data_IF_402123471294
#
_entry.id   IF_402123471294
#
_cell.length_a   1.000
_cell.length_b   1.000
_cell.length_c   1.000
_cell.angle_alpha   90.00
_cell.angle_beta   90.00
_cell.angle_gamma   90.00
#
_symmetry.space_group_name_H-M   'P 1'
#
loop_
_entity.id
_entity.type
_entity.pdbx_description
1 polymer ?
#
# COMPACT_ATOMS: atom_id res chain seq x y z
N UNK A 1 23.75 25.99 -18.71
CA UNK A 1 23.44 24.66 -18.26
C UNK A 1 23.24 24.61 -16.92
N UNK A 2 23.46 25.39 -15.44
CA UNK A 2 22.91 25.39 -14.58
C UNK A 2 21.57 26.40 -13.91
N UNK A 3 20.92 26.96 -14.82
CA UNK A 3 20.26 27.57 -14.50
C UNK A 3 18.73 26.61 -15.53
N UNK A 4 19.04 25.65 -16.31
CA UNK A 4 17.83 24.79 -16.50
C UNK A 4 18.18 23.83 -15.58
N UNK A 5 19.13 23.20 -14.88
CA UNK A 5 19.18 22.06 -14.22
C UNK A 5 18.48 22.73 -12.79
N UNK A 6 18.60 23.94 -12.45
CA UNK A 6 17.67 24.65 -11.19
C UNK A 6 16.47 25.09 -11.26
N UNK A 7 15.99 25.47 -12.76
CA UNK A 7 14.77 25.53 -12.55
C UNK A 7 13.99 23.79 -12.88
N UNK A 8 14.73 23.09 -13.39
CA UNK A 8 13.69 21.33 -13.33
C UNK A 8 13.68 21.17 -11.76
N UNK A 9 14.39 21.29 -10.95
CA UNK A 9 14.50 20.91 -9.43
C UNK A 9 13.13 21.56 -9.01
N UNK A 10 13.11 22.89 -9.46
CA UNK A 10 12.09 24.17 -8.75
C UNK A 10 10.81 23.11 -8.96
N UNK A 11 10.75 22.84 -10.48
CA UNK A 11 9.32 22.75 -11.00
C UNK A 11 8.79 21.32 -10.43
N UNK A 12 10.12 20.28 -10.04
CA UNK A 12 9.98 18.89 -9.09
C UNK A 12 9.66 19.36 -7.87
N UNK A 13 9.88 20.53 -7.23
CA UNK A 13 9.69 20.52 -5.54
C UNK A 13 8.09 20.82 -5.60
N UNK A 14 7.67 21.82 -6.91
CA UNK A 14 6.79 22.25 -6.97
C UNK A 14 5.24 21.12 -6.97
N UNK A 15 5.85 19.42 -7.94
CA UNK A 15 5.35 18.46 -8.03
C UNK A 15 5.03 18.20 -6.95
N UNK A 16 6.03 17.80 -6.18
CA UNK A 16 6.02 17.28 -4.47
C UNK A 16 4.86 18.11 -3.85
N UNK A 17 5.34 19.69 -3.82
CA UNK A 17 3.98 20.39 -3.13
C UNK A 17 2.62 20.19 -3.32
N UNK A 18 2.37 20.28 -4.67
CA UNK A 18 0.91 20.02 -5.24
C UNK A 18 0.20 18.67 -4.48
N UNK A 19 0.51 17.66 -5.06
CA UNK A 19 0.48 16.47 -4.39
C UNK A 19 0.37 16.29 -2.73
N UNK A 20 1.03 17.03 -1.90
CA UNK A 20 0.96 16.38 -0.52
C UNK A 20 -0.66 17.79 -0.22
N UNK A 21 -0.65 18.53 -0.57
CA UNK A 21 -1.07 19.96 -0.14
C UNK A 21 -2.50 20.43 -0.94
N UNK A 22 -3.63 19.30 -0.93
CA UNK A 22 -4.85 19.34 -1.25
C UNK A 22 -5.79 20.43 -0.99
N UNK A 23 -5.20 21.06 0.51
CA UNK A 23 -5.67 22.20 0.89
C UNK A 23 -6.57 23.10 0.33
N UNK A 24 -7.38 23.75 0.35
CA UNK A 24 -8.47 24.80 -0.86
C UNK A 24 -7.52 25.84 -0.54
N UNK A 25 -6.85 26.82 0.49
CA UNK A 25 -5.89 27.74 0.46
C UNK A 25 -4.68 27.69 -0.40
N UNK A 26 -4.24 26.30 -1.12
CA UNK A 26 -3.17 25.98 -1.87
C UNK A 26 -3.46 26.55 -3.27
N UNK A 27 -5.17 26.23 -3.98
CA UNK A 27 -5.29 25.79 -5.32
C UNK A 27 -5.02 27.49 -5.65
N UNK A 28 -5.39 28.45 -4.72
CA UNK A 28 -4.71 29.77 -5.62
C UNK A 28 -3.70 29.69 -5.70
N UNK A 29 -2.98 29.48 -5.46
CA UNK A 29 -1.30 29.08 -6.03
C UNK A 29 -1.11 28.17 -7.09
N UNK A 30 -1.77 27.10 -7.12
CA UNK A 30 -2.04 26.17 -8.31
C UNK A 30 -3.15 25.75 -9.33
N UNK A 31 -3.67 27.51 -9.06
CA UNK A 31 -5.05 27.61 -10.07
C UNK A 31 -4.88 26.80 -11.50
N UNK A 32 -3.60 27.50 -12.24
CA UNK A 32 -3.51 27.19 -13.39
C UNK A 32 -2.15 26.31 -13.91
N UNK A 33 -2.01 25.15 -12.70
CA UNK A 33 -0.62 24.25 -12.52
C UNK A 33 -1.52 22.78 -12.43
N UNK A 34 -2.04 21.98 -13.42
CA UNK A 34 -2.06 20.49 -13.07
C UNK A 34 -0.64 19.54 -12.87
N UNK A 35 -1.12 18.53 -11.82
CA UNK A 35 0.33 18.11 -11.46
C UNK A 35 1.13 17.44 -13.31
N UNK A 36 0.02 16.88 -13.33
CA UNK A 36 0.82 16.37 -15.31
C UNK A 36 1.53 17.55 -16.18
N UNK A 37 1.65 18.84 -16.02
CA UNK A 37 1.35 19.83 -16.88
C UNK A 37 3.08 20.13 -15.85
N UNK A 38 2.93 20.46 -14.46
CA UNK A 38 4.62 20.45 -13.81
C UNK A 38 5.31 19.72 -14.09
N UNK A 39 4.76 18.06 -14.02
CA UNK A 39 5.85 17.07 -14.22
C UNK A 39 6.82 17.29 -15.51
N UNK A 40 5.88 17.66 -16.51
CA UNK A 40 5.94 17.71 -18.21
C UNK A 40 7.39 18.91 -18.05
N UNK A 41 6.69 20.22 -17.40
CA UNK A 41 7.70 20.94 -17.22
C UNK A 41 8.95 20.74 -17.00
N UNK A 42 9.21 20.14 -15.43
CA UNK A 42 9.95 19.40 -14.98
C UNK A 42 11.24 18.68 -15.80
N UNK A 43 10.44 17.71 -16.47
CA UNK A 43 11.12 16.69 -17.29
C UNK A 43 11.51 17.38 -18.60
N UNK A 44 11.11 18.54 -18.94
CA UNK A 44 11.30 19.29 -20.43
C UNK A 44 12.32 20.33 -20.18
N UNK A 45 13.01 20.45 -18.68
CA UNK A 45 14.03 21.01 -18.07
C UNK A 45 15.22 20.26 -17.33
N UNK A 46 15.24 18.99 -17.42
CA UNK A 46 15.70 18.36 -16.60
C UNK A 46 15.35 16.35 -16.48
N UNK A 47 14.93 15.96 -17.87
CA UNK A 47 14.83 14.44 -18.10
C UNK A 47 16.06 13.45 -17.54
N UNK A 48 16.85 14.06 -17.09
CA UNK A 48 17.59 13.20 -16.79
C UNK A 48 18.40 13.11 -15.65
N UNK A 49 17.50 14.00 -14.82
CA UNK A 49 17.62 14.77 -13.31
C UNK A 49 17.12 13.14 -12.46
N UNK A 50 18.08 12.29 -11.51
CA UNK A 50 17.34 11.80 -11.10
C UNK A 50 16.37 12.19 -9.73
N UNK A 51 17.02 13.15 -8.85
CA UNK A 51 15.65 13.95 -8.68
C UNK A 51 14.41 14.61 -9.21
N UNK A 52 14.27 14.90 -10.44
CA UNK A 52 13.39 15.05 -10.88
C UNK A 52 12.90 14.18 -11.13
N UNK A 53 13.14 12.84 -11.98
CA UNK A 53 12.53 11.35 -12.11
C UNK A 53 11.95 10.77 -11.06
N UNK A 54 12.34 11.05 -10.25
CA UNK A 54 11.86 10.65 -8.82
C UNK A 54 10.82 11.29 -7.71
N UNK A 55 10.68 12.24 -8.30
CA UNK A 55 9.27 13.32 -8.09
C UNK A 55 8.45 12.99 -8.94
N UNK A 56 8.61 13.66 -10.37
CA UNK A 56 7.64 12.96 -11.23
C UNK A 56 7.57 12.33 -11.22
N UNK A 57 7.96 10.32 -11.34
CA UNK A 57 7.67 9.39 -10.84
C UNK A 57 6.13 8.65 -10.07
N UNK A 58 6.58 9.46 -8.96
CA UNK A 58 5.96 9.32 -7.52
C UNK A 58 4.22 10.34 -7.85
N UNK A 59 4.72 11.53 -8.75
CA UNK A 59 3.29 12.13 -8.72
C UNK A 59 2.50 11.46 -9.94
N UNK A 60 3.47 10.55 -10.83
CA UNK A 60 2.68 9.92 -12.11
C UNK A 60 1.75 8.86 -11.59
N UNK A 61 2.16 7.86 -10.37
CA UNK A 61 1.88 7.15 -9.64
C UNK A 61 -0.23 6.47 -9.61
N UNK A 62 -0.48 7.76 -9.47
CA UNK A 62 -2.25 7.94 -10.00
C UNK A 62 -2.81 8.34 -11.65
N UNK A 63 -1.86 8.71 -11.94
CA UNK A 63 -2.35 9.39 -12.92
C UNK A 63 -2.07 8.55 -14.37
N UNK A 64 -1.01 7.82 -14.32
CA UNK A 64 -0.31 6.86 -15.49
C UNK A 64 1.51 6.30 -14.68
N UNK A 65 0.62 5.11 -14.57
CA UNK A 65 1.42 3.74 -13.97
C UNK A 65 2.30 3.35 -14.43
N UNK A 66 2.62 3.07 -15.54
CA UNK A 66 3.45 2.79 -16.20
C UNK A 66 4.46 3.83 -16.69
N UNK A 67 3.83 5.37 -16.82
CA UNK A 67 4.90 6.20 -17.27
C UNK A 67 6.02 6.26 -15.98
N UNK A 68 5.31 6.14 -14.44
CA UNK A 68 5.26 6.40 -12.83
C UNK A 68 6.51 5.33 -12.83
N UNK A 69 6.54 3.89 -13.61
CA UNK A 69 7.23 2.97 -13.45
C UNK A 69 8.75 3.55 -14.69
N UNK A 70 8.15 3.68 -15.48
CA UNK A 70 9.59 3.96 -16.77
C UNK A 70 10.30 5.13 -15.79
N UNK A 71 10.10 6.07 -15.66
CA UNK A 71 10.93 7.36 -14.77
C UNK A 71 11.26 6.77 -13.34
N UNK A 72 10.58 6.49 -12.26
CA UNK A 72 11.47 5.71 -11.31
C UNK A 72 12.67 4.72 -12.02
N UNK A 73 12.75 4.03 -12.81
CA UNK A 73 13.30 2.98 -13.24
C UNK A 73 14.53 3.49 -13.97
N UNK A 74 14.34 4.88 -14.77
CA UNK A 74 15.01 5.63 -15.53
C UNK A 74 16.26 6.46 -14.49
N UNK A 75 15.37 6.72 -13.16
CA UNK A 75 16.15 7.46 -11.97
C UNK A 75 17.23 6.40 -11.33
N UNK A 76 16.78 5.39 -11.16
CA UNK A 76 17.17 4.39 -10.48
C UNK A 76 19.20 4.06 -11.20
N UNK A 77 18.46 4.19 -12.61
CA UNK A 77 19.64 3.24 -13.43
C UNK A 77 20.61 4.38 -13.54
N UNK A 78 20.29 5.99 -13.64
CA UNK A 78 21.43 7.15 -13.52
C UNK A 78 22.22 6.86 -12.04
N UNK A 79 21.08 7.01 -10.80
CA UNK A 79 21.82 7.29 -9.81
C UNK A 79 20.85 6.18 -8.77
N UNK A 80 21.24 5.57 -7.99
CA UNK A 80 20.81 4.52 -6.85
C UNK A 80 20.38 5.73 -5.59
N UNK A 81 19.19 5.95 -5.13
CA UNK A 81 18.70 6.52 -4.11
C UNK A 81 17.37 5.73 -3.70
N UNK A 82 17.20 6.22 -2.18
CA UNK A 82 16.27 5.14 -1.48
C UNK A 82 14.92 5.20 -2.08
N UNK A 83 14.51 7.00 -2.13
CA UNK A 83 13.28 7.48 -2.39
C UNK A 83 12.81 6.40 -3.52
N UNK A 84 14.02 6.65 -4.69
CA UNK A 84 13.37 6.45 -6.26
C UNK A 84 12.73 4.61 -5.94
N UNK A 85 14.10 3.79 -5.12
CA UNK A 85 13.47 2.56 -4.97
C UNK A 85 12.21 2.46 -4.09
N UNK A 86 11.74 2.95 -3.16
CA UNK A 86 10.75 3.38 -2.41
C UNK A 86 9.41 3.30 -3.15
N UNK A 87 9.73 4.16 -4.17
CA UNK A 87 8.34 4.97 -4.78
C UNK A 87 7.79 3.52 -6.07
N UNK A 88 9.42 3.10 -6.23
CA UNK A 88 8.88 1.85 -7.61
C UNK A 88 8.50 0.93 -7.07
N UNK A 89 8.43 0.44 -5.87
CA UNK A 89 7.65 -0.86 -4.63
C UNK A 89 6.45 -0.26 -5.01
N UNK A 90 6.03 0.95 -4.56
CA UNK A 90 4.33 1.33 -4.57
C UNK A 90 3.79 1.57 -5.59
N UNK A 91 4.71 1.81 -6.89
CA UNK A 91 3.67 1.72 -8.00
C UNK A 91 4.06 0.45 -8.54
N UNK A 92 4.95 -0.66 -8.29
CA UNK A 92 4.36 -2.16 -8.76
C UNK A 92 3.13 -2.49 -7.73
N UNK A 93 2.61 -2.21 -6.50
CA UNK A 93 2.32 -2.81 -5.67
C UNK A 93 0.72 -2.20 -6.62
N UNK A 94 0.45 -1.01 -6.63
CA UNK A 94 -0.29 -0.09 -7.38
C UNK A 94 -0.86 -0.94 -8.66
N UNK A 95 0.08 -1.10 -9.49
CA UNK A 95 -0.20 -1.77 -10.81
C UNK A 95 -0.34 -3.14 -10.55
N UNK A 96 -0.08 -3.99 -9.49
CA UNK A 96 -0.55 -5.26 -9.18
C UNK A 96 -2.34 -4.86 -8.42
N UNK A 97 -2.40 -4.23 -8.15
CA UNK A 97 -4.53 -3.46 -7.54
C UNK A 97 -4.71 -3.37 -8.91
N UNK A 98 -4.44 -2.61 -10.19
CA UNK A 98 -5.31 -2.27 -11.10
C UNK A 98 -5.01 -3.16 -11.88
N UNK A 99 -4.37 -4.18 -12.07
CA UNK A 99 -4.52 -5.76 -12.82
C UNK A 99 -5.92 -6.58 -12.41
N UNK A 100 -5.53 -6.66 -10.83
CA UNK A 100 -6.77 -7.08 -10.50
C UNK A 100 -8.24 -6.93 -10.61
N UNK A 101 -8.06 -5.31 -10.68
CA UNK A 101 -9.72 -4.97 -11.02
C UNK A 101 -10.36 -4.70 -11.94
N UNK A 102 -9.04 -4.84 -13.56
CA UNK A 102 -9.10 -4.98 -14.89
C UNK A 102 -10.16 -6.49 -14.58
N UNK A 103 -9.22 -7.27 -14.04
CA UNK A 103 -9.48 -9.07 -14.72
C UNK A 103 -10.74 -9.38 -13.85
N UNK A 104 -11.34 -8.67 -12.59
CA UNK A 104 -12.94 -8.78 -12.10
C UNK A 104 -13.93 -8.04 -12.64
N UNK A 105 -13.56 -6.87 -13.73
CA UNK A 105 -14.19 -6.34 -14.75
C UNK A 105 -14.35 -5.79 -16.43
N UNK A 106 -13.89 -7.18 -16.89
CA UNK A 106 -14.16 -7.26 -17.87
C UNK A 106 -15.85 -7.14 -18.69
N UNK A 107 -15.44 -5.76 -19.52
CA UNK A 107 -17.15 -4.80 -19.82
C UNK A 107 -18.72 -5.96 -19.67
N UNK A 108 -19.00 -5.77 -19.20
CA UNK A 108 -20.79 -6.64 -19.04
C UNK A 108 -21.73 -5.11 -19.70
N UNK A 109 -21.60 -5.52 -20.79
CA UNK A 109 -23.19 -4.75 -21.55
C UNK A 109 -24.33 -5.28 -20.33
N UNK A 110 -25.51 -3.66 -20.59
CA UNK A 110 -26.49 -3.84 -19.60
C UNK A 110 -27.50 -4.76 -20.65
N UNK A 111 -27.06 -6.20 -20.26
CA UNK A 111 -28.23 -7.15 -20.50
C UNK A 111 -29.25 -7.04 -19.18
N UNK A 112 -30.53 -6.72 -19.46
CA UNK A 112 -31.82 -6.58 -18.47
C UNK A 112 -31.96 -7.55 -17.98
N UNK A 113 -32.34 -7.97 -16.71
CA UNK A 113 -32.89 -8.62 -15.55
C UNK A 113 -33.86 -8.37 -14.56
N UNK A 114 -34.95 -8.42 -14.57
CA UNK A 114 -36.12 -8.58 -13.83
C UNK A 114 -36.95 -9.54 -14.01
N UNK A 115 -37.61 -10.60 -13.60
CA UNK A 115 -37.77 -10.71 -12.43
C UNK A 115 -37.71 -12.03 -11.13
N UNK A 116 -37.55 -11.89 -10.12
CA UNK A 116 -37.61 -12.72 -8.88
C UNK A 116 -38.04 -14.29 -9.33
N UNK A 117 -37.75 -15.17 -8.84
CA UNK A 117 -38.62 -16.22 -8.38
C UNK A 117 -37.23 -17.20 -6.67
N UNK A 118 -38.44 -17.42 -6.12
CA UNK A 118 -38.23 -18.47 -5.01
C UNK A 118 -38.06 -19.83 -5.78
N UNK A 119 -37.12 -20.74 -4.99
CA UNK A 119 -37.33 -21.73 -4.56
C UNK A 119 -36.34 -22.59 -3.57
N UNK A 120 -36.89 -22.87 -2.59
CA UNK A 120 -36.41 -24.09 -1.39
C UNK A 120 -34.71 -24.84 -2.24
N UNK A 121 -33.99 -25.30 -1.88
CA UNK A 121 -33.44 -26.50 -1.56
C UNK A 121 -32.89 -26.16 -0.19
N UNK A 122 -33.50 -27.42 1.05
CA UNK A 122 -32.90 -28.34 2.27
C UNK A 122 -31.49 -28.55 2.38
N UNK A 123 -31.31 -28.18 3.66
CA UNK A 123 -29.85 -28.53 4.30
C UNK A 123 -30.28 -29.49 5.82
N UNK A 124 -30.09 -30.58 5.72
CA UNK A 124 -30.38 -31.81 6.42
C UNK A 124 -30.53 -30.97 8.43
N UNK A 125 -31.28 -31.22 8.61
CA UNK A 125 -31.18 -31.65 10.51
C UNK A 125 -31.11 -33.01 10.58
N UNK A 126 -29.31 -33.20 10.87
CA UNK A 126 -28.81 -34.35 11.16
C UNK A 126 -29.19 -33.94 13.04
N UNK A 127 -30.39 -34.66 13.58
CA UNK A 127 -30.68 -34.78 14.78
C UNK A 127 -29.06 -35.20 15.82
N UNK A 128 -28.43 -34.50 16.74
CA UNK A 128 -27.81 -34.69 17.44
C UNK A 128 -28.31 -34.77 18.99
N UNK A 129 -28.65 -35.77 19.68
CA UNK A 129 -28.73 -36.23 20.66
C UNK A 129 -28.24 -35.25 21.97
N UNK A 130 -29.27 -34.63 22.77
CA UNK A 130 -29.06 -34.97 24.18
C UNK A 130 -28.31 -34.74 24.88
N UNK A 131 -27.02 -34.19 25.18
CA UNK A 131 -26.21 -33.57 25.89
C UNK A 131 -26.41 -32.11 25.51
N UNK A 132 -27.15 -31.15 26.69
CA UNK A 132 -26.37 -30.00 27.34
C UNK A 132 -25.61 -30.60 28.22
N UNK A 133 -24.51 -30.77 27.58
CA UNK A 133 -23.37 -29.88 28.52
C UNK A 133 -23.29 -28.49 29.34
N UNK A 134 -23.97 -28.43 30.09
CA UNK A 134 -23.71 -27.07 30.69
C UNK A 134 -22.72 -26.48 30.36
N UNK A 135 -22.05 -25.76 29.37
CA UNK A 135 -20.83 -25.12 29.22
C UNK A 135 -20.56 -24.29 30.20
N UNK A 136 -18.94 -24.25 31.28
CA UNK A 136 -19.06 -23.36 31.75
C UNK A 136 -18.97 -21.56 31.52
N UNK A 137 -19.49 -20.80 32.59
CA UNK A 137 -19.11 -19.59 32.27
C UNK A 137 -18.02 -19.30 31.72
N UNK A 138 -16.40 -19.95 32.04
CA UNK A 138 -15.27 -19.48 31.67
C UNK A 138 -15.31 -19.53 30.38
N UNK A 139 -16.12 -21.17 29.52
CA UNK A 139 -15.82 -21.64 28.39
C UNK A 139 -16.53 -20.38 27.36
N UNK A 140 -18.02 -19.82 27.92
CA UNK A 140 -18.73 -18.59 27.31
C UNK A 140 -18.15 -17.56 27.17
N UNK A 141 -17.23 -17.42 28.00
CA UNK A 141 -16.13 -15.87 28.01
C UNK A 141 -14.99 -15.87 26.97
N UNK A 142 -14.64 -17.31 27.34
CA UNK A 142 -13.57 -17.36 25.86
C UNK A 142 -13.79 -17.19 24.78
N UNK A 143 -15.17 -18.44 24.73
CA UNK A 143 -15.68 -18.18 23.52
C UNK A 143 -15.76 -16.66 22.52
N UNK A 144 -16.69 -15.93 23.98
CA UNK A 144 -16.98 -14.53 23.14
C UNK A 144 -15.51 -13.38 22.58
N UNK A 145 -14.72 -14.08 23.53
CA UNK A 145 -13.66 -13.18 23.41
C UNK A 145 -12.51 -13.59 22.03
N UNK A 146 -12.82 -14.78 21.76
CA UNK A 146 -12.31 -15.45 20.85
C UNK A 146 -13.06 -14.90 19.31
N UNK A 147 -14.30 -15.21 19.30
CA UNK A 147 -15.16 -14.39 18.15
C UNK A 147 -14.79 -12.15 18.43
N UNK A 148 -14.48 -11.85 19.65
CA UNK A 148 -14.15 -9.93 19.13
C UNK A 148 -13.04 -10.26 18.95
N UNK A 149 -12.07 -10.81 18.86
CA UNK A 149 -11.07 -11.18 18.44
C UNK A 149 -11.02 -11.22 16.85
N UNK A 150 -11.95 -12.13 16.47
CA UNK A 150 -12.16 -12.69 14.81
C UNK A 150 -12.60 -11.66 13.96
N UNK A 151 -13.93 -10.91 14.83
CA UNK A 151 -14.02 -9.67 14.48
C UNK A 151 -14.05 -8.77 13.96
N UNK A 152 -12.78 -8.16 15.27
CA UNK A 152 -11.66 -7.23 14.93
C UNK A 152 -10.77 -7.63 14.02
N UNK A 153 -10.01 -8.97 13.85
CA UNK A 153 -9.36 -8.97 13.05
C UNK A 153 -9.86 -8.67 11.07
N UNK A 154 -11.05 -9.25 11.19
CA UNK A 154 -11.73 -9.49 9.93
C UNK A 154 -12.18 -7.96 9.48
N UNK A 155 -12.43 -7.16 10.17
CA UNK A 155 -12.84 -5.70 9.94
C UNK A 155 -11.73 -5.04 9.59
N UNK A 156 -9.95 -5.14 10.35
CA UNK A 156 -8.76 -4.78 9.76
C UNK A 156 -8.10 -5.33 8.68
N UNK A 157 -8.38 -6.12 8.57
CA UNK A 157 -7.71 -6.97 7.30
C UNK A 157 -7.98 -6.22 6.02
N UNK A 158 -6.71 -5.71 5.62
CA UNK A 158 -6.70 -5.40 3.97
C UNK A 158 -7.65 -6.55 3.37
N UNK A 159 -8.71 -6.40 2.63
CA UNK A 159 -8.93 -7.29 1.94
C UNK A 159 -8.27 -7.14 0.39
N UNK A 160 -6.96 -7.41 0.32
CA UNK A 160 -5.83 -7.03 -0.70
C UNK A 160 -4.68 -8.55 -0.57
N UNK A 161 -5.21 -9.39 -0.67
CA UNK A 161 -4.82 -10.72 -0.69
C UNK A 161 -3.97 -10.99 -2.48
N UNK A 162 -2.75 -10.45 -1.75
CA UNK A 162 -1.82 -10.35 -2.69
C UNK A 162 -1.10 -11.54 -2.94
N UNK A 163 -1.05 -12.24 -4.40
CA UNK A 163 -0.34 -13.27 -4.74
C UNK A 163 1.31 -13.18 -4.51
N UNK A 164 1.84 -14.02 -4.01
CA UNK A 164 3.36 -14.03 -3.39
C UNK A 164 4.06 -14.03 -4.56
N UNK A 165 4.24 -15.33 -5.72
CA UNK A 165 4.61 -15.48 -6.60
C UNK A 165 4.41 -14.53 -7.87
N UNK A 166 3.85 -13.49 -7.72
CA UNK A 166 2.96 -12.59 -9.22
C UNK A 166 4.64 -11.53 -8.67
N UNK A 167 4.57 -11.61 -10.35
CA UNK A 167 6.50 -10.95 -10.98
C UNK A 167 6.48 -9.32 -10.13
N UNK A 168 5.46 -8.61 -9.97
CA UNK A 168 5.40 -7.07 -9.36
C UNK A 168 5.23 -7.35 -8.43
N UNK A 169 4.88 -8.06 -7.54
CA UNK A 169 4.81 -8.65 -6.26
C UNK A 169 6.61 -8.67 -5.76
N UNK A 170 7.32 -9.67 -6.29
CA UNK A 170 8.60 -9.64 -6.04
C UNK A 170 9.20 -8.70 -6.36
N UNK A 171 8.79 -7.81 -7.54
CA UNK A 171 9.74 -6.85 -7.69
C UNK A 171 9.21 -5.21 -6.72
N UNK A 172 8.12 -5.01 -6.16
CA UNK A 172 7.69 -4.54 -5.13
C UNK A 172 8.86 -4.92 -4.07
N UNK A 173 8.84 -5.95 -3.42
CA UNK A 173 9.87 -6.53 -2.51
C UNK A 173 11.02 -6.02 -2.46
N UNK A 174 11.78 -6.47 -3.76
CA UNK A 174 13.16 -5.92 -3.68
C UNK A 174 12.95 -4.77 -3.99
N UNK A 175 12.09 -3.78 -4.55
CA UNK A 175 12.17 -1.92 -4.88
C UNK A 175 12.52 -1.75 -3.10
N UNK A 176 11.62 -2.06 -2.14
CA UNK A 176 11.62 -1.88 -0.74
C UNK A 176 12.90 -2.31 -0.18
N UNK A 177 13.33 -3.64 -0.51
CA UNK A 177 14.69 -3.93 0.06
C UNK A 177 15.89 -3.25 -0.38
N UNK A 178 15.73 -3.34 -1.29
CA UNK A 178 16.89 -1.69 -1.94
C UNK A 178 16.73 -0.21 -1.02
N UNK A 179 15.59 0.08 -1.13
CA UNK A 179 15.41 1.55 -0.66
C UNK A 179 15.81 1.32 0.78
N UNK A 180 16.04 -0.03 1.76
CA UNK A 180 15.80 0.29 3.25
C UNK A 180 17.39 0.09 3.44
N UNK A 181 18.00 -0.88 2.25
CA UNK A 181 19.34 -1.11 1.82
C UNK A 181 19.98 0.17 1.78
N UNK A 182 19.69 1.33 1.38
CA UNK A 182 20.59 2.13 1.00
C UNK A 182 20.08 3.70 1.73
N UNK A 183 18.97 3.38 2.71
CA UNK A 183 18.52 4.18 3.77
C UNK A 183 18.02 3.18 4.88
N UNK A 184 18.88 2.88 5.62
CA UNK A 184 18.19 2.28 6.99
C UNK A 184 17.31 2.34 7.64
N UNK A 185 16.92 4.24 7.67
CA UNK A 185 16.18 4.58 8.66
C UNK A 185 14.82 5.35 7.57
N UNK A 186 14.90 4.48 6.62
CA UNK A 186 13.51 5.13 5.86
C UNK A 186 12.06 4.26 6.38
N UNK A 187 11.70 4.19 7.07
CA UNK A 187 10.72 4.03 8.36
C UNK A 187 9.44 3.82 7.32
N UNK A 188 8.99 4.77 6.30
CA UNK A 188 8.15 4.22 5.45
C UNK A 188 8.41 3.33 4.58
N UNK A 189 9.33 3.08 3.86
CA UNK A 189 9.84 2.04 3.26
C UNK A 189 9.80 0.22 3.94
N UNK A 190 10.28 0.65 5.49
CA UNK A 190 10.19 -0.64 6.13
C UNK A 190 8.43 -0.76 6.41
N UNK A 191 8.00 0.30 6.91
CA UNK A 191 6.25 0.08 6.72
C UNK A 191 5.74 -0.39 5.48
N UNK A 192 5.83 0.15 4.43
CA UNK A 192 5.20 -0.01 3.13
C UNK A 192 5.50 -2.12 2.98
N UNK A 193 6.82 -2.47 3.48
CA UNK A 193 7.69 -3.67 3.04
C UNK A 193 6.60 -4.22 4.49
N UNK A 194 6.17 -4.39 4.88
CA UNK A 194 5.80 -4.88 6.38
C UNK A 194 4.70 -5.25 5.87
N UNK A 195 3.79 -4.29 5.24
CA UNK A 195 2.20 -4.18 5.17
C UNK A 195 2.44 -5.35 4.00
N UNK A 196 3.22 -5.06 2.76
CA UNK A 196 3.30 -5.88 1.65
C UNK A 196 3.50 -7.88 1.82
N UNK A 197 4.37 -7.72 2.92
CA UNK A 197 4.49 -9.00 3.27
C UNK A 197 3.52 -9.73 4.21
N UNK A 198 3.01 -8.66 5.32
CA UNK A 198 1.32 -9.17 5.56
C UNK A 198 0.60 -9.54 4.39
N UNK A 199 -0.25 -8.72 3.44
CA UNK A 199 -0.53 -8.80 2.28
C UNK A 199 -0.50 -10.25 2.01
N UNK A 200 0.91 -10.08 1.72
CA UNK A 200 1.01 -11.72 1.10
C UNK A 200 1.37 -13.10 1.89
N UNK A 201 0.77 -12.93 3.22
CA UNK A 201 0.68 -14.29 4.25
C UNK A 201 2.17 -14.50 4.82
N UNK A 202 3.24 -13.72 4.41
CA UNK A 202 4.27 -13.70 5.15
C UNK A 202 4.56 -12.91 6.45
N UNK A 203 3.39 -13.58 7.44
CA UNK A 203 3.30 -12.79 8.71
C UNK A 203 4.52 -12.18 9.87
N UNK A 204 5.43 -13.41 9.91
CA UNK A 204 6.44 -13.42 10.56
C UNK A 204 7.76 -12.54 10.72
N UNK A 205 7.73 -12.39 9.11
CA UNK A 205 8.42 -11.43 7.94
C UNK A 205 7.92 -10.06 8.18
N UNK A 206 6.61 -9.81 8.14
CA UNK A 206 6.22 -8.69 8.13
C UNK A 206 6.29 -7.92 10.04
N UNK A 207 5.96 -8.68 10.90
CA UNK A 207 6.83 -8.26 12.55
C UNK A 207 8.15 -8.14 12.55
N UNK A 208 9.01 -8.89 11.85
CA UNK A 208 10.41 -8.64 11.68
C UNK A 208 10.39 -6.46 11.53
N UNK A 209 9.59 -6.46 9.98
CA UNK A 209 10.16 -4.94 9.76
C UNK A 209 8.90 -3.92 10.59
N UNK A 210 7.73 -4.15 11.21
CA UNK A 210 7.54 -3.40 12.01
C UNK A 210 7.72 -3.11 13.87
N UNK A 211 8.98 -4.41 13.98
CA UNK A 211 10.08 -4.27 15.25
C UNK A 211 10.38 -3.47 14.95
N UNK A 212 11.54 -3.65 13.60
CA UNK A 212 12.57 -2.87 13.63
C UNK A 212 12.11 -1.16 13.63
N UNK A 213 10.83 -1.38 13.27
CA UNK A 213 10.63 0.52 13.20
C UNK A 213 10.19 0.99 14.73
N UNK A 214 9.88 0.04 15.77
CA UNK A 214 9.13 0.36 17.44
C UNK A 214 10.55 0.39 17.86
N UNK A 215 11.71 -0.85 17.37
CA UNK A 215 12.55 -0.70 18.49
C UNK A 215 13.56 0.45 18.15
N UNK A 216 13.31 1.62 17.24
CA UNK A 216 14.25 2.90 16.86
C UNK A 216 13.96 3.68 17.77
N UNK A 217 15.21 4.03 18.15
CA UNK A 217 15.02 5.59 19.15
C UNK A 217 14.76 7.01 18.21
N UNK A 218 13.57 7.09 18.17
CA UNK A 218 12.76 8.06 17.27
C UNK A 218 13.28 9.24 17.69
N UNK A 219 13.43 10.55 16.37
CA UNK A 219 12.96 11.65 16.59
C UNK A 219 11.75 12.28 16.16
N UNK A 220 11.19 13.37 15.91
CA UNK A 220 9.79 13.90 15.86
C UNK A 220 9.44 13.58 14.20
N UNK A 221 9.99 13.65 13.71
CA UNK A 221 9.32 12.91 11.96
C UNK A 221 9.20 11.63 12.02
N UNK A 222 9.25 10.63 12.36
CA UNK A 222 8.53 9.03 12.61
C UNK A 222 7.98 8.77 13.75
N UNK A 223 7.01 9.43 14.29
CA UNK A 223 5.72 9.35 14.77
C UNK A 223 4.30 8.56 14.46
N UNK A 224 4.17 9.01 13.14
CA UNK A 224 3.02 8.07 12.60
C UNK A 224 3.77 7.03 11.70
N UNK A 225 4.63 6.87 11.06
CA UNK A 225 5.30 5.02 11.14
C UNK A 225 5.34 4.44 12.28
N UNK A 226 5.71 5.13 13.58
CA UNK A 226 5.49 4.25 14.73
C UNK A 226 4.08 3.87 15.04
N UNK A 227 3.60 4.84 15.34
CA UNK A 227 1.82 4.50 15.49
C UNK A 227 1.35 3.57 14.36
N UNK A 228 1.55 3.37 13.13
CA UNK A 228 0.97 2.76 12.07
C UNK A 228 1.37 1.18 12.48
N UNK A 229 3.69 1.07 12.94
CA UNK A 229 4.34 0.01 13.25
C UNK A 229 3.38 -1.24 13.83
N UNK A 230 3.13 -0.08 15.67
CA UNK A 230 2.62 -0.71 16.41
C UNK A 230 0.97 -1.29 16.21
N UNK A 231 0.20 -0.70 15.46
CA UNK A 231 -1.26 -0.92 14.77
C UNK A 231 -0.91 -2.28 14.03
N UNK A 232 -0.17 -1.96 12.80
CA UNK A 232 0.24 -3.53 12.20
C UNK A 232 0.66 -4.68 12.80
N UNK A 233 1.39 -4.80 13.60
CA UNK A 233 2.30 -5.67 14.58
C UNK A 233 1.08 -6.65 15.61
N UNK A 234 0.38 -5.23 15.85
CA UNK A 234 -1.05 -6.08 16.98
C UNK A 234 -1.87 -7.00 16.14
N UNK A 235 -2.37 -6.30 15.21
CA UNK A 235 -2.95 -7.00 13.68
C UNK A 235 -2.11 -8.55 13.48
N UNK A 236 -0.94 -8.48 13.47
CA UNK A 236 -0.07 -9.85 12.80
C UNK A 236 -0.58 -10.25 14.09
N UNK A 237 -0.20 -10.34 15.21
CA UNK A 237 -0.22 -11.16 16.47
C UNK A 237 -1.72 -11.49 16.92
N UNK A 238 -3.05 -10.87 16.36
CA UNK A 238 -4.37 -11.30 16.72
C UNK A 238 -4.28 -12.21 15.36
N UNK A 239 -4.06 -12.22 14.57
CA UNK A 239 -4.15 -12.89 13.17
C UNK A 239 -3.70 -14.27 13.25
N UNK A 240 -1.70 -14.68 13.75
CA UNK A 240 -1.49 -15.37 14.62
C UNK A 240 -1.85 -16.52 15.99
N UNK A 241 -3.10 -15.45 16.50
CA UNK A 241 -3.59 -15.77 17.59
C UNK A 241 -5.18 -16.76 17.08
N UNK A 242 -5.49 -16.93 16.03
CA UNK A 242 -6.34 -17.23 15.28
C UNK A 242 -6.03 -18.56 15.44
N UNK A 243 -6.93 -19.74 16.04
CA UNK A 243 -6.78 -20.86 15.62
C UNK A 243 -7.09 -22.09 14.26
#
# INVERSE_FOLDING_TARGET
NDDSSLQAMAYAELVTLRKYRSHKSYNAIFRNFRLLELCNKALEKGSDLPFVLTQCGNAMKFIDIDKSIALLEKSVAIKENSKAYHYLGKSFIRKVVMNMHSRNHPRQRPEKQSPIFETNSKSNHGNRDGRQESMSHDYEEHRQRKEAISSYVRKHKNDLSLDKDDELVKKAIESFKKAIQLAKENFPAILDLGILLKDTGQIQEALIQFNTITNSHLGSNSKISLISAYEQAGLCYLELAEP
#
